data_IF_093902655467
#
_entry.id   IF_093902655467
#
_cell.length_a   1.000
_cell.length_b   1.000
_cell.length_c   1.000
_cell.angle_alpha   90.00
_cell.angle_beta   90.00
_cell.angle_gamma   90.00
#
_symmetry.space_group_name_H-M   'P 1'
#
loop_
_entity.id
_entity.type
_entity.pdbx_description
1 polymer ?
#
# COMPACT_ATOMS: atom_id res chain seq x y z
N UNK A 1 1.35 -11.74 23.71
CA UNK A 1 1.94 -10.97 24.21
C UNK A 1 3.29 -10.72 23.78
N UNK A 2 3.66 -9.37 23.80
CA UNK A 2 4.70 -8.48 23.53
C UNK A 2 5.68 -7.83 24.29
N UNK A 3 6.62 -8.10 24.23
CA UNK A 3 7.86 -7.06 25.10
C UNK A 3 8.03 -5.75 24.79
N UNK A 4 8.23 -5.02 25.51
CA UNK A 4 8.04 -3.52 25.44
C UNK A 4 9.44 -3.19 24.11
N UNK A 5 10.79 -4.12 24.16
CA UNK A 5 11.33 -4.01 22.76
C UNK A 5 11.17 -4.48 21.19
N UNK A 6 9.89 -4.86 21.45
CA UNK A 6 9.70 -5.49 20.05
C UNK A 6 8.56 -4.68 19.50
N UNK A 7 7.81 -4.21 20.80
CA UNK A 7 6.82 -2.65 20.54
C UNK A 7 7.65 -1.53 20.22
N UNK A 8 8.58 -1.61 20.23
CA UNK A 8 9.77 -0.24 20.10
C UNK A 8 9.55 -0.40 18.37
N UNK A 9 10.25 -1.32 18.13
CA UNK A 9 10.45 -2.06 16.90
C UNK A 9 9.24 -1.81 15.98
N UNK A 10 8.04 -2.45 16.19
CA UNK A 10 7.56 -2.09 15.27
C UNK A 10 6.73 -0.66 15.11
N UNK A 11 6.64 0.54 16.04
CA UNK A 11 6.59 1.60 16.25
C UNK A 11 7.48 2.55 15.18
N UNK A 12 9.00 2.60 15.39
CA UNK A 12 9.94 2.69 14.69
C UNK A 12 9.10 2.23 12.97
N UNK A 13 9.23 1.30 12.52
CA UNK A 13 8.95 0.76 11.40
C UNK A 13 7.51 1.45 11.03
N UNK A 14 6.20 1.23 12.02
CA UNK A 14 5.37 2.21 11.30
C UNK A 14 4.78 3.63 11.63
N UNK A 15 6.04 4.49 11.67
CA UNK A 15 5.82 5.77 11.90
C UNK A 15 6.93 6.07 11.49
N UNK A 16 8.02 5.68 10.54
CA UNK A 16 8.71 5.81 9.67
C UNK A 16 9.95 6.95 10.23
N UNK A 17 9.96 6.10 11.74
CA UNK A 17 11.24 6.88 12.52
C UNK A 17 12.63 6.71 12.62
N UNK A 18 13.51 7.82 12.32
CA UNK A 18 14.46 6.88 11.70
C UNK A 18 15.50 6.39 12.94
N UNK A 19 16.06 4.84 12.62
CA UNK A 19 16.36 3.44 14.01
C UNK A 19 17.50 3.69 14.51
N UNK A 20 17.90 4.86 15.25
CA UNK A 20 18.67 4.88 16.49
C UNK A 20 18.95 4.77 17.66
N UNK A 21 20.09 4.72 18.08
CA UNK A 21 19.71 3.69 19.74
C UNK A 21 19.38 5.51 20.77
N UNK A 22 19.74 6.44 19.95
CA UNK A 22 18.51 7.44 20.87
C UNK A 22 17.14 7.40 20.46
N UNK A 23 16.74 7.58 19.61
CA UNK A 23 15.05 7.27 19.06
C UNK A 23 14.72 6.30 19.99
N UNK A 24 14.96 4.87 20.42
CA UNK A 24 14.77 3.64 20.49
C UNK A 24 14.61 4.24 22.14
N UNK A 25 16.34 4.43 22.64
CA UNK A 25 15.83 5.26 24.34
C UNK A 25 15.10 6.15 24.62
N UNK A 26 14.41 6.93 23.90
CA UNK A 26 13.61 7.72 24.09
C UNK A 26 12.02 7.18 24.10
N UNK A 27 11.40 6.67 22.88
CA UNK A 27 10.26 5.99 22.84
C UNK A 27 10.38 4.60 24.25
N UNK A 28 11.45 4.27 24.20
CA UNK A 28 11.55 3.11 25.46
C UNK A 28 11.26 3.90 26.53
N UNK A 29 11.59 5.09 26.80
CA UNK A 29 10.78 5.93 28.01
C UNK A 29 10.23 6.53 27.78
N UNK A 30 9.46 6.62 26.91
CA UNK A 30 7.81 7.20 26.62
C UNK A 30 6.75 6.38 27.35
N UNK A 31 7.01 5.27 26.43
CA UNK A 31 6.29 4.33 26.59
C UNK A 31 6.39 3.85 28.07
N UNK A 32 7.13 3.34 28.53
CA UNK A 32 7.59 2.84 29.85
C UNK A 32 6.59 4.29 30.92
N UNK A 33 6.67 5.36 30.54
CA UNK A 33 6.22 6.61 31.41
C UNK A 33 4.52 6.42 31.35
N UNK A 34 4.03 6.12 30.55
CA UNK A 34 2.46 5.84 29.59
C UNK A 34 1.75 4.86 30.25
N UNK A 35 2.36 3.21 30.23
CA UNK A 35 2.57 2.20 30.63
C UNK A 35 2.61 2.52 32.48
N UNK A 36 3.07 2.99 32.65
CA UNK A 36 3.16 3.39 34.32
C UNK A 36 1.20 4.67 34.59
N UNK A 37 1.75 5.32 33.96
CA UNK A 37 0.28 6.28 33.99
C UNK A 37 -0.68 5.45 33.61
N UNK A 38 -1.58 4.30 32.87
CA UNK A 38 -1.83 3.84 32.48
C UNK A 38 -2.07 2.25 33.85
N UNK A 39 -1.04 2.10 34.74
CA UNK A 39 -1.26 1.33 35.48
C UNK A 39 -0.93 -0.55 35.18
N UNK A 40 -0.41 -0.29 33.40
CA UNK A 40 -0.05 -1.56 33.11
C UNK A 40 1.46 -1.80 33.73
N UNK A 41 1.81 -0.91 33.74
CA UNK A 41 3.78 -1.37 34.21
C UNK A 41 3.76 -2.12 34.97
N UNK A 42 3.09 -2.33 36.55
CA UNK A 42 3.25 -2.63 37.24
C UNK A 42 2.60 -3.74 37.36
N UNK A 43 1.40 -4.01 36.93
CA UNK A 43 0.24 -5.48 36.22
C UNK A 43 1.19 -6.12 35.09
N UNK A 44 1.80 -6.26 34.50
CA UNK A 44 2.43 -6.66 33.31
C UNK A 44 2.31 -7.94 33.89
N UNK A 45 2.22 -8.99 33.25
CA UNK A 45 2.92 -10.31 32.96
C UNK A 45 4.73 -10.27 33.23
N UNK A 46 5.44 -10.93 34.03
CA UNK A 46 6.57 -11.09 33.81
C UNK A 46 6.86 -12.25 33.40
N UNK A 47 8.06 -12.97 32.88
CA UNK A 47 8.42 -13.91 32.21
C UNK A 47 9.77 -13.74 32.02
N UNK A 48 10.34 -14.91 32.95
CA UNK A 48 12.09 -15.54 32.58
C UNK A 48 12.52 -15.48 31.13
N UNK A 49 12.98 -14.47 30.69
CA UNK A 49 13.97 -14.65 28.91
C UNK A 49 15.45 -14.76 29.13
N UNK A 50 15.71 -15.88 28.95
CA UNK A 50 17.38 -16.35 29.34
C UNK A 50 17.66 -15.88 30.67
N UNK A 51 18.75 -14.55 30.84
CA UNK A 51 18.93 -14.30 32.40
C UNK A 51 18.22 -13.45 32.81
N UNK A 52 17.15 -12.90 31.98
CA UNK A 52 16.37 -11.54 32.55
C UNK A 52 15.00 -11.80 32.84
N UNK A 53 14.42 -10.69 33.74
CA UNK A 53 13.19 -10.39 33.78
C UNK A 53 12.51 -9.87 32.60
N UNK A 54 11.54 -10.72 31.74
CA UNK A 54 11.32 -9.34 30.69
C UNK A 54 9.54 -9.06 30.87
N UNK A 55 9.21 -8.09 30.98
CA UNK A 55 7.28 -7.96 30.87
C UNK A 55 7.03 -8.29 29.64
N UNK A 56 5.35 -8.93 29.86
CA UNK A 56 5.22 -8.75 28.51
C UNK A 56 3.78 -8.38 28.86
N UNK A 57 2.88 -7.28 27.42
CA UNK A 57 1.69 -6.97 27.09
C UNK A 57 1.31 -7.31 26.43
N UNK A 58 -0.52 -7.89 27.00
CA UNK A 58 -1.31 -7.95 26.29
C UNK A 58 -1.75 -6.75 24.50
N UNK A 59 -2.25 -7.40 23.96
CA UNK A 59 -2.48 -6.22 22.65
C UNK A 59 -3.26 -5.42 23.36
N UNK A 60 -4.30 -5.79 24.00
CA UNK A 60 -5.17 -4.33 24.52
C UNK A 60 -4.33 -3.63 25.61
N UNK A 61 -3.88 -4.05 26.19
CA UNK A 61 -2.90 -3.25 26.99
C UNK A 61 -1.63 -2.39 25.53
N UNK A 62 -1.37 -2.61 24.62
CA UNK A 62 -0.72 -2.21 23.74
C UNK A 62 -1.63 -0.81 22.89
N UNK A 63 -2.92 -1.52 22.29
CA UNK A 63 -3.82 -0.35 21.85
C UNK A 63 -4.25 0.35 22.48
N UNK A 64 -4.62 0.13 24.05
CA UNK A 64 -4.46 1.74 24.93
C UNK A 64 -3.34 2.61 24.86
N UNK A 65 -2.09 1.77 25.18
CA UNK A 65 -0.50 2.85 25.03
C UNK A 65 -0.47 3.49 23.69
N UNK A 66 -0.95 2.92 22.38
CA UNK A 66 -0.83 3.36 21.36
C UNK A 66 -1.89 4.75 20.60
N UNK A 67 -3.10 4.85 21.50
CA UNK A 67 -3.92 5.85 21.40
C UNK A 67 -2.97 6.80 22.41
N UNK A 68 -2.88 6.89 23.15
CA UNK A 68 -1.92 7.70 23.94
C UNK A 68 -0.84 8.34 24.05
N UNK A 69 -0.13 7.43 23.55
CA UNK A 69 1.68 7.77 22.53
C UNK A 69 1.19 8.29 21.11
N UNK A 70 0.18 8.01 20.58
CA UNK A 70 0.35 8.37 18.61
C UNK A 70 0.59 9.96 18.32
N UNK A 71 0.01 10.73 19.42
CA UNK A 71 0.47 12.38 18.99
C UNK A 71 1.93 12.42 19.27
N UNK A 72 2.16 11.69 19.78
CA UNK A 72 3.96 11.73 20.33
C UNK A 72 4.82 10.94 19.08
N UNK A 73 4.27 10.25 18.34
CA UNK A 73 4.78 9.14 17.53
C UNK A 73 5.02 9.94 16.29
N UNK A 74 3.44 10.66 15.61
CA UNK A 74 3.24 11.57 14.31
C UNK A 74 4.09 13.10 14.51
N UNK A 75 4.75 13.09 15.68
CA UNK A 75 5.85 14.14 16.03
C UNK A 75 7.35 13.63 15.49
N UNK A 76 7.59 12.98 16.38
CA UNK A 76 8.85 11.94 15.72
C UNK A 76 9.18 11.61 14.83
N UNK A 77 8.05 10.78 14.03
CA UNK A 77 7.97 9.93 12.16
C UNK A 77 8.43 11.01 10.94
N UNK A 78 8.10 10.79 9.63
CA UNK A 78 8.24 11.78 9.30
C UNK A 78 6.88 11.20 8.19
N UNK A 79 6.14 11.25 8.83
CA UNK A 79 4.03 11.52 8.58
C UNK A 79 4.17 12.63 8.15
N UNK A 80 3.38 13.06 7.26
CA UNK A 80 2.63 14.32 6.94
C UNK A 80 1.32 14.30 7.53
N UNK A 81 0.94 15.08 8.73
CA UNK A 81 -0.11 15.04 9.37
C UNK A 81 -1.12 15.51 8.93
N UNK A 82 -0.83 16.70 8.13
CA UNK A 82 -1.82 16.98 7.64
C UNK A 82 -2.44 16.94 6.24
N UNK A 83 -1.85 15.73 5.77
CA UNK A 83 -2.77 14.36 4.97
C UNK A 83 -2.75 13.64 5.42
N UNK A 84 -2.24 13.47 6.80
CA UNK A 84 -2.84 12.11 7.24
C UNK A 84 -4.33 12.36 7.91
N UNK A 85 -4.61 13.94 8.57
CA UNK A 85 -6.03 14.66 9.19
C UNK A 85 -6.84 14.60 7.60
N UNK A 86 -6.32 14.93 6.48
CA UNK A 86 -7.20 15.03 5.23
C UNK A 86 -7.88 13.39 5.08
N UNK A 87 -7.02 12.44 5.15
CA UNK A 87 -7.35 11.21 5.24
C UNK A 87 -8.49 10.82 5.97
N UNK A 88 -8.34 10.77 7.37
CA UNK A 88 -9.22 10.68 7.98
C UNK A 88 -10.12 11.43 8.08
N UNK A 89 -10.63 12.41 7.82
CA UNK A 89 -11.89 13.38 7.43
C UNK A 89 -12.60 12.79 6.60
N UNK A 90 -12.18 12.40 5.25
CA UNK A 90 -12.81 11.82 3.84
C UNK A 90 -13.20 10.67 4.57
N UNK A 91 -12.41 9.60 5.44
CA UNK A 91 -12.93 8.30 5.41
C UNK A 91 -13.89 8.26 6.63
N UNK A 92 -14.20 9.00 7.87
CA UNK A 92 -15.07 9.64 8.19
C UNK A 92 -16.19 10.05 7.90
N UNK A 93 -16.57 10.94 6.90
CA UNK A 93 -17.40 11.20 6.31
C UNK A 93 -17.84 10.12 5.79
N UNK A 94 -16.93 9.26 4.52
CA UNK A 94 -17.39 7.91 3.56
C UNK A 94 -18.19 6.88 4.46
N UNK A 95 -17.37 6.84 6.46
CA UNK A 95 -18.12 5.70 7.28
C UNK A 95 -19.60 6.35 7.42
N UNK A 96 -19.75 7.87 7.71
CA UNK A 96 -21.06 9.02 7.95
C UNK A 96 -22.05 8.77 7.49
N UNK A 97 -21.73 8.83 5.77
CA UNK A 97 -22.66 8.60 4.44
C UNK A 97 -23.31 7.21 4.51
N UNK A 98 -22.58 5.87 4.74
CA UNK A 98 -22.95 4.33 5.08
C UNK A 98 -23.41 4.07 5.90
N UNK A 99 -23.71 5.12 6.90
CA UNK A 99 -24.10 4.20 8.28
C UNK A 99 -25.57 5.21 8.23
N UNK A 100 -25.47 6.51 7.05
CA UNK A 100 -27.04 7.13 7.47
C UNK A 100 -27.93 6.82 6.05
N UNK A 101 -27.31 5.97 5.15
CA UNK A 101 -27.78 5.30 4.15
C UNK A 101 -28.71 4.45 3.89
N UNK A 102 -29.92 4.90 3.76
CA UNK A 102 -31.43 4.11 4.49
C UNK A 102 -31.33 3.30 2.79
N UNK A 103 -32.05 2.11 2.89
CA UNK A 103 -32.77 1.19 1.64
C UNK A 103 -33.53 2.48 0.43
N UNK A 104 -34.00 3.59 0.56
CA UNK A 104 -35.10 4.24 0.18
C UNK A 104 -33.73 5.61 -0.59
N UNK A 105 -32.67 5.55 0.28
CA UNK A 105 -31.38 7.00 -0.71
C UNK A 105 -30.85 6.15 -1.61
N UNK A 106 -30.25 4.84 -1.02
CA UNK A 106 -29.72 3.48 -2.34
C UNK A 106 -30.19 3.81 -3.31
N UNK A 107 -31.75 3.23 -3.54
CA UNK A 107 -32.68 3.17 -4.39
C UNK A 107 -32.62 4.08 -5.74
N UNK A 108 -32.59 5.46 -4.69
CA UNK A 108 -32.88 6.75 -5.53
C UNK A 108 -31.62 6.69 -6.41
N UNK A 109 -30.22 6.71 -5.33
CA UNK A 109 -28.90 6.86 -5.94
C UNK A 109 -28.99 6.10 -7.44
N UNK A 110 -29.66 4.90 -7.47
CA UNK A 110 -29.19 3.89 -8.38
C UNK A 110 -29.87 4.12 -9.46
N UNK A 111 -30.84 4.52 -8.62
CA UNK A 111 -32.39 5.21 -10.23
C UNK A 111 -31.55 6.52 -10.67
N UNK A 112 -30.88 7.53 -10.27
CA UNK A 112 -30.11 8.43 -10.46
C UNK A 112 -29.10 7.91 -11.80
N UNK A 113 -28.13 6.86 -11.04
CA UNK A 113 -27.25 6.87 -11.82
C UNK A 113 -27.85 6.06 -13.17
N UNK A 114 -29.04 5.03 -13.23
CA UNK A 114 -29.48 4.83 -14.23
C UNK A 114 -29.66 5.77 -15.49
N UNK A 115 -30.03 6.70 -15.02
CA UNK A 115 -30.57 8.03 -16.45
C UNK A 115 -29.48 9.12 -16.92
N UNK A 116 -27.83 8.81 -15.83
CA UNK A 116 -26.78 9.61 -16.52
C UNK A 116 -26.52 9.05 -17.57
N UNK A 117 -25.94 9.70 -18.79
CA UNK A 117 -25.66 9.23 -20.21
C UNK A 117 -23.73 8.48 -19.33
N UNK A 118 -23.02 7.51 -20.00
CA UNK A 118 -21.80 7.37 -19.54
C UNK A 118 -21.15 8.17 -19.46
N UNK A 119 -20.58 8.42 -18.23
CA UNK A 119 -19.08 9.29 -17.93
C UNK A 119 -17.77 8.88 -18.23
N UNK A 120 -17.13 9.61 -19.20
CA UNK A 120 -15.63 8.83 -18.92
C UNK A 120 -15.05 8.27 -17.47
N UNK A 121 -14.44 7.75 -17.67
CA UNK A 121 -14.14 6.65 -16.77
C UNK A 121 -12.62 7.00 -16.36
N UNK A 122 -12.02 7.04 -15.22
CA UNK A 122 -10.25 7.53 -15.20
C UNK A 122 -9.46 6.48 -15.99
N UNK A 123 -10.22 5.15 -16.12
CA UNK A 123 -9.09 4.27 -17.45
C UNK A 123 -8.93 4.74 -18.85
N UNK A 124 -10.07 5.30 -19.28
CA UNK A 124 -9.98 6.04 -20.77
C UNK A 124 -8.89 7.26 -20.61
N UNK A 125 -9.57 8.26 -19.81
CA UNK A 125 -8.83 9.27 -19.64
C UNK A 125 -7.58 8.80 -19.79
N UNK A 126 -6.67 7.72 -18.85
CA UNK A 126 -5.55 7.50 -18.63
C UNK A 126 -5.11 6.96 -19.85
N UNK A 127 -5.53 6.24 -20.71
CA UNK A 127 -5.36 5.65 -21.86
C UNK A 127 -4.97 6.53 -22.79
N UNK A 128 -5.72 8.05 -23.09
CA UNK A 128 -5.70 8.83 -23.80
C UNK A 128 -4.44 9.50 -23.34
N UNK A 129 -3.94 10.08 -22.20
CA UNK A 129 -2.87 10.67 -21.68
C UNK A 129 -1.87 9.83 -22.03
N UNK A 130 -1.76 8.30 -21.48
CA UNK A 130 -0.45 7.81 -21.73
C UNK A 130 -0.21 7.90 -23.10
N UNK A 131 -0.88 7.45 -24.24
CA UNK A 131 -1.13 7.50 -25.32
C UNK A 131 0.08 8.81 -26.30
N UNK A 132 -1.10 9.93 -25.80
CA UNK A 132 -0.20 11.20 -26.08
C UNK A 132 1.09 11.05 -26.07
N UNK A 133 1.05 10.94 -24.36
CA UNK A 133 2.37 11.08 -23.86
C UNK A 133 3.53 10.56 -24.68
N UNK A 134 3.28 8.88 -24.93
CA UNK A 134 4.07 8.35 -25.97
C UNK A 134 4.46 8.10 -27.16
N UNK A 135 3.01 9.12 -27.86
CA UNK A 135 3.20 9.65 -29.10
C UNK A 135 4.05 10.51 -29.53
N UNK A 136 4.49 11.64 -28.25
CA UNK A 136 4.88 12.33 -28.57
C UNK A 136 6.45 12.38 -28.77
N UNK A 137 7.48 10.66 -28.46
CA UNK A 137 8.40 10.61 -28.24
C UNK A 137 8.62 9.20 -28.80
N UNK A 138 7.80 8.34 -29.38
CA UNK A 138 7.70 7.55 -30.14
C UNK A 138 6.72 7.19 -31.63
N UNK A 139 7.22 6.33 -32.34
CA UNK A 139 6.06 5.71 -33.42
C UNK A 139 5.05 4.90 -32.74
N UNK A 140 3.50 5.07 -33.12
CA UNK A 140 2.74 4.12 -32.66
C UNK A 140 3.15 2.71 -32.68
N UNK A 141 3.05 1.87 -31.04
CA UNK A 141 3.03 0.43 -31.23
C UNK A 141 2.85 -0.86 -32.48
N UNK A 142 3.72 -1.41 -32.94
CA UNK A 142 3.50 -2.19 -33.68
C UNK A 142 2.83 -3.38 -32.76
N UNK A 143 1.17 -3.36 -32.86
CA UNK A 143 0.67 -4.18 -32.00
C UNK A 143 0.16 -5.37 -33.23
N UNK A 144 0.34 -5.15 -34.39
CA UNK A 144 0.47 -6.26 -35.45
C UNK A 144 1.57 -7.40 -35.06
N UNK A 145 2.93 -6.68 -35.41
CA UNK A 145 3.77 -7.49 -35.41
C UNK A 145 4.25 -8.35 -34.00
N UNK A 146 3.22 -7.97 -32.98
CA UNK A 146 3.25 -8.28 -31.65
C UNK A 146 2.35 -9.28 -30.91
N UNK A 147 1.27 -8.89 -31.41
CA UNK A 147 0.32 -10.26 -31.69
C UNK A 147 0.67 -11.58 -32.48
N UNK A 148 1.43 -11.08 -33.68
CA UNK A 148 1.84 -12.15 -34.66
C UNK A 148 3.43 -12.92 -33.54
N UNK A 149 3.98 -12.26 -32.84
CA UNK A 149 4.89 -13.07 -32.18
C UNK A 149 4.37 -13.78 -30.97
N UNK A 150 3.50 -13.48 -30.66
CA UNK A 150 2.42 -13.64 -29.36
C UNK A 150 1.99 -15.13 -30.18
N UNK A 151 1.31 -15.74 -31.20
CA UNK A 151 0.56 -16.23 -32.17
C UNK A 151 1.84 -17.57 -32.83
N UNK A 152 2.63 -16.87 -32.89
CA UNK A 152 3.66 -18.01 -33.10
C UNK A 152 4.25 -18.99 -31.73
N UNK A 153 4.61 -18.20 -30.71
CA UNK A 153 4.83 -18.85 -29.53
C UNK A 153 3.50 -19.97 -28.99
N UNK A 154 2.38 -18.90 -29.06
CA UNK A 154 1.17 -19.81 -28.43
C UNK A 154 1.28 -20.97 -29.41
N UNK A 155 0.96 -21.28 -30.71
CA UNK A 155 0.69 -22.05 -31.47
C UNK A 155 1.74 -23.18 -31.81
N UNK A 156 2.78 -23.12 -31.04
CA UNK A 156 4.37 -24.26 -31.68
C UNK A 156 4.39 -25.35 -30.68
N UNK A 157 4.70 -26.46 -31.48
CA UNK A 157 5.09 -27.73 -30.82
C UNK A 157 6.37 -27.28 -30.02
N UNK A 158 6.74 -28.92 -29.78
CA UNK A 158 8.12 -28.90 -29.06
C UNK A 158 9.23 -28.89 -29.98
N UNK A 159 9.15 -29.57 -31.32
CA UNK A 159 10.20 -29.36 -32.34
C UNK A 159 9.92 -27.98 -33.03
N UNK A 160 8.94 -27.09 -32.63
CA UNK A 160 9.26 -25.87 -33.30
C UNK A 160 10.20 -25.06 -32.62
N UNK A 161 10.29 -25.31 -31.10
CA UNK A 161 10.65 -24.38 -30.10
C UNK A 161 12.49 -24.32 -30.49
N UNK A 162 13.16 -24.86 -31.55
CA UNK A 162 14.52 -24.69 -32.09
C UNK A 162 14.28 -23.93 -33.04
N UNK A 163 13.50 -23.70 -33.70
CA UNK A 163 13.01 -22.65 -35.23
C UNK A 163 13.48 -21.19 -34.71
N UNK A 164 13.84 -20.79 -36.12
CA UNK A 164 14.24 -19.41 -36.04
C UNK A 164 13.15 -18.70 -35.95
N UNK A 165 12.17 -18.87 -36.27
CA UNK A 165 11.03 -17.68 -36.16
C UNK A 165 10.47 -18.00 -34.50
N UNK A 166 10.14 -18.75 -34.00
CA UNK A 166 9.80 -19.46 -32.28
C UNK A 166 11.28 -18.46 -31.37
N UNK A 167 12.73 -18.88 -32.09
CA UNK A 167 13.84 -17.71 -30.99
C UNK A 167 13.39 -16.52 -31.41
N UNK A 168 13.42 -16.05 -32.28
CA UNK A 168 13.11 -14.72 -32.76
C UNK A 168 12.12 -14.48 -32.32
N UNK A 169 10.90 -14.48 -32.39
CA UNK A 169 9.34 -14.07 -31.27
C UNK A 169 9.74 -14.06 -29.94
N UNK A 170 10.55 -15.17 -29.58
CA UNK A 170 10.86 -15.21 -28.03
C UNK A 170 11.95 -13.99 -27.68
N UNK A 171 12.85 -13.94 -28.13
CA UNK A 171 13.77 -12.77 -28.16
C UNK A 171 13.05 -11.46 -27.96
N UNK A 172 12.23 -10.93 -29.16
CA UNK A 172 11.41 -9.69 -29.11
C UNK A 172 10.30 -9.25 -27.99
N UNK A 173 9.62 -10.77 -27.29
CA UNK A 173 9.02 -10.94 -26.33
C UNK A 173 9.24 -10.51 -25.13
N UNK A 174 10.80 -11.46 -25.10
CA UNK A 174 11.41 -11.17 -23.69
C UNK A 174 12.48 -9.73 -23.72
N UNK A 175 11.86 -8.58 -24.65
CA UNK A 175 12.26 -7.42 -24.39
C UNK A 175 11.67 -6.25 -25.47
N UNK A 176 10.00 -6.08 -24.65
CA UNK A 176 9.68 -5.64 -25.61
C UNK A 176 9.27 -4.27 -25.92
N UNK A 177 10.22 -3.56 -25.35
CA UNK A 177 9.96 -2.21 -25.31
C UNK A 177 11.02 -2.30 -26.41
N UNK A 178 12.43 -2.64 -26.51
CA UNK A 178 13.13 -2.05 -27.63
C UNK A 178 12.67 -2.68 -28.76
N UNK A 179 11.96 -4.19 -29.04
CA UNK A 179 11.60 -5.01 -29.96
C UNK A 179 10.42 -4.34 -30.86
N UNK A 180 9.54 -3.72 -29.67
CA UNK A 180 7.94 -3.39 -30.27
C UNK A 180 7.82 -1.73 -30.52
N UNK A 181 8.42 -0.69 -29.67
CA UNK A 181 8.42 0.26 -29.66
C UNK A 181 9.78 1.00 -30.69
N UNK A 182 9.51 2.41 -31.33
CA UNK A 182 10.37 2.95 -31.90
C UNK A 182 10.77 4.60 -31.77
N UNK A 183 11.37 4.88 -31.75
CA UNK A 183 11.91 6.28 -31.01
C UNK A 183 11.75 7.28 -32.48
N UNK A 184 11.04 8.22 -32.00
CA UNK A 184 11.10 9.53 -33.32
C UNK A 184 11.89 9.91 -33.85
#
# INVERSE_FOLDING_TARGET
YTTLTDYVNTQIEKYDISDTEKNRSKLRIKFTRTLQELGYWDTAEKRVIGRNETRLFTNEQLNHLSIKVEPYLLKQGNVDIEELEEYRQNFEQYIEDISNQTNESYQQQLEEEQYEPPKVTKREAMEVMLTALFEKFFEPLDVQKWNQDKATIHFAELVDMTDTDYILASMRLNNPVQSYTKEK
#
